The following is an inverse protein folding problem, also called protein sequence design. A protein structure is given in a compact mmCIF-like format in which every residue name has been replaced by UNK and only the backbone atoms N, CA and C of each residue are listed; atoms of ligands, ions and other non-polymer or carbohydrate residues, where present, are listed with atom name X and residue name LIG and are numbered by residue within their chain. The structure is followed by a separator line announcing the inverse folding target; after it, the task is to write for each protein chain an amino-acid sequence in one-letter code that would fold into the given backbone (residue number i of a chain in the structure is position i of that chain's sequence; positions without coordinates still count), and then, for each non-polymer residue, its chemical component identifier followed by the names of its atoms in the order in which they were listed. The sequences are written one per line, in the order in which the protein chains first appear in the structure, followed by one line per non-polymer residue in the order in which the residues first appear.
data_IF_464976755483
#
_entry.id   IF_464976755483
#
_cell.length_a   1.000
_cell.length_b   1.000
_cell.length_c   1.000
_cell.angle_alpha   90.00
_cell.angle_beta   90.00
_cell.angle_gamma   90.00
#
_symmetry.space_group_name_H-M   'P 1'
#
loop_
_entity.id
_entity.type
_entity.pdbx_description
1 polymer ?
#
# COMPACT_ATOMS: atom_id res chain seq x y z
N UNK A 1 4.79 -16.28 7.14
CA UNK A 1 3.51 -16.40 8.48
C UNK A 1 3.02 -14.84 8.33
N UNK A 2 1.88 -14.30 8.20
CA UNK A 2 1.58 -12.84 7.71
C UNK A 2 0.83 -13.05 9.06
N UNK A 3 2.14 -11.46 9.92
CA UNK A 3 1.80 -11.34 11.52
C UNK A 3 0.57 -10.38 11.34
N UNK A 4 -0.23 -10.26 12.55
CA UNK A 4 -1.33 -9.05 12.62
C UNK A 4 -1.29 -8.19 12.61
N UNK A 5 -2.48 -7.41 11.79
CA UNK A 5 -2.60 -6.08 11.82
C UNK A 5 -1.84 -5.17 12.89
N UNK A 6 -1.25 -5.52 13.94
CA UNK A 6 -0.65 -4.82 14.98
C UNK A 6 0.51 -3.49 14.86
N UNK A 7 0.81 -2.42 14.23
CA UNK A 7 1.51 -1.93 15.00
C UNK A 7 1.23 -1.60 15.87
N UNK A 8 1.83 -1.65 17.12
CA UNK A 8 1.92 -1.32 18.35
C UNK A 8 2.07 0.15 18.55
N UNK A 9 0.99 0.65 18.28
CA UNK A 9 1.45 2.72 18.56
C UNK A 9 2.34 2.50 19.54
N UNK A 10 3.71 3.34 19.47
CA UNK A 10 4.55 3.53 20.27
C UNK A 10 4.06 4.38 21.18
N UNK A 11 4.16 3.97 22.40
CA UNK A 11 3.98 4.88 23.20
C UNK A 11 4.95 5.94 22.84
N UNK A 12 5.98 6.21 22.43
CA UNK A 12 7.08 7.16 22.13
C UNK A 12 7.09 7.42 20.80
N UNK A 13 6.49 8.33 20.12
CA UNK A 13 6.74 9.18 19.02
C UNK A 13 7.80 10.22 18.87
N UNK A 14 8.99 10.30 17.95
CA UNK A 14 9.93 11.96 18.11
C UNK A 14 8.68 12.40 17.18
N UNK A 15 8.35 14.13 17.61
CA UNK A 15 7.49 15.27 17.11
C UNK A 15 8.95 16.02 16.59
N UNK A 16 8.57 16.48 15.17
CA UNK A 16 9.45 17.40 14.44
C UNK A 16 7.74 18.44 14.11
N UNK A 17 8.43 19.69 14.04
CA UNK A 17 7.20 20.94 13.80
C UNK A 17 7.27 21.12 12.68
N UNK A 18 6.51 21.53 11.46
CA UNK A 18 6.37 22.09 10.66
C UNK A 18 6.85 23.11 10.63
N UNK A 19 8.02 23.82 9.50
CA UNK A 19 8.55 24.95 9.25
C UNK A 19 7.70 25.44 8.25
N UNK A 20 6.81 25.07 7.59
CA UNK A 20 6.86 25.84 6.73
C UNK A 20 5.19 26.49 6.92
N UNK A 21 5.10 28.08 6.81
CA UNK A 21 3.98 28.53 6.73
C UNK A 21 2.45 28.13 6.82
N UNK A 22 1.63 28.24 7.70
CA UNK A 22 0.29 27.54 8.10
C UNK A 22 -0.64 27.87 6.18
N UNK A 23 -0.39 29.37 5.50
CA UNK A 23 -1.21 29.32 4.44
C UNK A 23 -0.66 29.20 3.04
N UNK A 24 1.01 28.32 3.74
CA UNK A 24 1.45 28.01 2.43
C UNK A 24 0.90 26.36 2.47
N UNK A 25 0.88 25.57 2.97
CA UNK A 25 0.31 23.94 3.57
C UNK A 25 -0.86 23.92 3.05
N UNK A 26 -0.79 22.43 2.17
CA UNK A 26 -2.06 22.22 1.10
C UNK A 26 -3.02 21.48 1.78
N UNK A 27 -3.83 22.13 3.29
CA UNK A 27 -4.25 21.16 3.89
C UNK A 27 -5.29 20.50 2.98
N UNK A 28 -6.18 20.98 2.03
CA UNK A 28 -7.29 20.14 1.56
C UNK A 28 -6.94 18.73 0.92
N UNK A 29 -5.23 18.34 0.57
CA UNK A 29 -4.42 17.12 0.23
C UNK A 29 -4.17 16.54 1.50
N UNK A 30 -4.18 17.04 2.55
CA UNK A 30 -3.85 16.58 4.04
C UNK A 30 -5.30 16.02 4.47
N UNK A 31 -6.11 16.65 4.54
CA UNK A 31 -7.63 15.98 4.83
C UNK A 31 -8.38 15.23 4.22
N UNK A 32 -7.98 15.57 2.60
CA UNK A 32 -8.45 14.29 1.64
C UNK A 32 -7.65 13.15 2.25
N UNK A 33 -6.34 12.55 1.87
CA UNK A 33 -5.31 11.63 2.26
C UNK A 33 -6.38 10.68 3.83
N UNK A 34 -6.18 11.72 4.51
CA UNK A 34 -6.65 11.29 6.20
C UNK A 34 -7.95 10.81 5.69
N UNK A 35 -9.23 11.35 4.95
CA UNK A 35 -10.20 11.01 4.96
C UNK A 35 -10.31 9.58 3.95
N UNK A 36 -9.50 9.68 3.00
CA UNK A 36 -9.60 8.58 2.24
C UNK A 36 -9.27 7.11 2.99
N UNK A 37 -8.25 7.64 3.87
CA UNK A 37 -7.24 6.54 4.51
C UNK A 37 -8.08 5.79 5.31
N UNK A 38 -9.08 6.79 6.44
CA UNK A 38 -9.54 6.25 7.41
C UNK A 38 -10.84 5.04 6.53
N UNK A 39 -11.44 5.41 5.49
CA UNK A 39 -12.55 4.68 4.38
C UNK A 39 -11.70 3.58 4.19
N UNK A 40 -10.68 3.34 3.70
CA UNK A 40 -9.71 2.11 3.18
C UNK A 40 -9.29 1.41 4.69
N UNK A 41 -9.31 1.70 5.83
CA UNK A 41 -8.46 1.21 7.06
C UNK A 41 -10.20 0.39 7.39
N UNK A 42 -11.69 1.36 7.43
CA UNK A 42 -12.46 0.61 8.30
C UNK A 42 -13.00 -0.50 6.87
N UNK A 43 -13.28 -0.71 5.73
CA UNK A 43 -12.83 -1.11 4.42
C UNK A 43 -12.37 -2.38 4.58
N UNK A 44 -10.27 -1.97 4.98
CA UNK A 44 -9.96 -3.51 5.18
C UNK A 44 -10.41 -4.16 7.06
N UNK A 45 -10.49 -3.32 7.50
CA UNK A 45 -11.75 -4.39 9.06
C UNK A 45 -12.72 -4.76 8.91
N UNK A 46 -13.44 -4.86 8.11
CA UNK A 46 -15.04 -5.20 7.90
C UNK A 46 -14.78 -6.37 6.83
N UNK A 47 -13.00 -6.77 6.41
CA UNK A 47 -12.79 -8.02 6.10
C UNK A 47 -12.69 -9.20 6.83
N UNK A 48 -12.84 -8.89 8.41
CA UNK A 48 -12.62 -9.94 9.18
C UNK A 48 -11.65 -10.81 8.81
N UNK A 49 -10.38 -10.33 8.31
CA UNK A 49 -9.37 -11.31 8.29
C UNK A 49 -8.75 -11.71 9.39
N UNK A 50 -9.14 -13.66 9.45
CA UNK A 50 -8.80 -14.54 10.43
C UNK A 50 -7.40 -14.48 9.90
N UNK A 51 -6.22 -15.53 10.74
CA UNK A 51 -4.74 -15.50 10.48
C UNK A 51 -4.86 -16.18 8.89
N UNK A 52 -4.07 -15.49 8.12
CA UNK A 52 -3.42 -15.57 6.61
C UNK A 52 -2.58 -16.20 6.29
N UNK A 53 -2.99 -17.45 5.55
CA UNK A 53 -1.77 -18.41 5.47
C UNK A 53 -1.36 -18.43 4.35
N UNK A 54 -0.44 -18.54 3.51
CA UNK A 54 -0.17 -17.94 1.90
C UNK A 54 0.86 -19.33 1.96
N UNK A 55 0.58 -20.18 0.92
CA UNK A 55 1.29 -21.30 0.33
C UNK A 55 1.61 -21.57 -1.11
N UNK A 56 2.78 -20.87 -1.56
CA UNK A 56 3.11 -20.86 -3.12
C UNK A 56 4.24 -22.43 -3.27
N UNK A 57 3.65 -23.05 -4.20
CA UNK A 57 4.17 -24.16 -4.92
C UNK A 57 4.43 -23.49 -6.58
N UNK A 58 5.62 -24.00 -6.74
CA UNK A 58 6.14 -23.68 -8.11
C UNK A 58 6.56 -24.78 -8.98
N UNK A 59 5.73 -25.31 -10.33
CA UNK A 59 5.58 -26.58 -10.85
C UNK A 59 7.05 -27.01 -11.71
N UNK A 60 7.98 -27.78 -12.23
CA UNK A 60 8.81 -28.12 -12.83
C UNK A 60 8.64 -27.72 -14.08
N UNK A 61 7.47 -26.98 -14.76
CA UNK A 61 7.09 -25.54 -16.12
C UNK A 61 7.30 -24.58 -15.57
N UNK A 62 7.47 -24.72 -14.54
CA UNK A 62 7.58 -22.67 -13.91
C UNK A 62 6.13 -22.44 -13.88
N UNK A 63 5.28 -23.10 -13.89
CA UNK A 63 3.90 -22.43 -12.94
C UNK A 63 3.98 -22.41 -11.87
N UNK A 64 3.38 -21.23 -11.08
CA UNK A 64 3.05 -21.61 -9.94
C UNK A 64 1.58 -21.20 -9.34
N UNK A 65 1.17 -22.06 -8.46
CA UNK A 65 0.01 -22.23 -7.77
C UNK A 65 0.05 -21.86 -6.72
N UNK A 66 -1.09 -21.75 -5.91
CA UNK A 66 -1.04 -21.11 -4.60
C UNK A 66 -2.79 -20.31 -4.32
N UNK A 67 -2.32 -20.35 -2.56
CA UNK A 67 -3.95 -19.68 -2.40
C UNK A 67 -3.69 -19.18 -1.21
N UNK A 68 -4.15 -17.85 -0.64
CA UNK A 68 -4.59 -17.52 0.85
C UNK A 68 -5.63 -18.01 1.40
N UNK A 69 -5.42 -18.93 2.53
CA UNK A 69 -6.96 -19.08 2.92
C UNK A 69 -6.96 -18.92 4.30
N UNK A 70 -7.72 -18.27 5.05
CA UNK A 70 -8.99 -17.81 3.99
C UNK A 70 -8.94 -16.67 3.27
N UNK A 71 -8.73 -16.22 2.11
CA UNK A 71 -9.64 -15.08 1.21
C UNK A 71 -10.92 -14.85 1.62
N UNK A 72 -10.83 -13.35 1.53
CA UNK A 72 -12.17 -12.93 1.29
C UNK A 72 -12.71 -12.76 -0.25
N UNK A 73 -14.00 -13.38 -0.09
CA UNK A 73 -14.87 -13.18 -1.74
C UNK A 73 -14.19 -12.10 -2.83
N UNK A 74 -14.05 -12.04 -3.84
CA UNK A 74 -13.78 -10.92 -4.98
C UNK A 74 -14.21 -9.83 -4.47
N UNK A 75 -15.86 -9.92 -4.77
CA UNK A 75 -17.24 -8.94 -4.26
C UNK A 75 -16.46 -8.37 -3.37
N UNK A 76 -16.37 -8.53 -2.24
CA UNK A 76 -15.75 -7.86 -0.98
C UNK A 76 -14.76 -7.78 -1.06
N UNK A 77 -13.55 -8.09 -1.92
CA UNK A 77 -12.24 -7.66 -2.47
C UNK A 77 -12.04 -6.22 -3.35
N UNK A 78 -12.87 -6.31 -4.36
CA UNK A 78 -13.54 -5.41 -4.85
C UNK A 78 -13.56 -3.92 -4.64
N UNK A 79 -14.34 -3.72 -2.87
CA UNK A 79 -14.80 -2.54 -2.56
C UNK A 79 -13.17 -1.99 -2.12
N UNK A 80 -12.45 -2.70 -1.36
CA UNK A 80 -11.00 -2.82 -0.86
C UNK A 80 -9.92 -2.04 -2.16
N UNK A 81 -10.20 -2.52 -2.84
CA UNK A 81 -9.60 -2.16 -4.36
C UNK A 81 -9.68 -0.87 -5.01
N UNK A 82 -11.37 -0.33 -4.54
CA UNK A 82 -11.61 0.83 -5.60
C UNK A 82 -10.85 2.06 -4.64
N UNK A 83 -11.38 1.28 -2.98
CA UNK A 83 -10.80 2.31 -2.04
C UNK A 83 -8.87 2.53 -2.10
N UNK A 84 -8.57 1.46 -2.74
CA UNK A 84 -6.75 1.63 -2.76
C UNK A 84 -6.37 2.26 -4.02
N UNK A 85 -7.17 2.25 -4.93
CA UNK A 85 -6.70 3.06 -6.48
C UNK A 85 -6.19 4.64 -6.25
N UNK A 86 -6.52 5.29 -5.65
CA UNK A 86 -6.22 6.69 -5.32
C UNK A 86 -4.73 6.73 -4.92
N UNK A 87 -4.64 5.89 -3.79
CA UNK A 87 -3.50 5.94 -3.31
C UNK A 87 -2.27 5.31 -4.77
N UNK A 88 -2.76 4.81 -5.37
CA UNK A 88 -1.48 3.63 -6.31
C UNK A 88 -1.52 4.20 -7.56
N UNK A 89 -2.64 5.53 -7.92
CA UNK A 89 -2.91 5.98 -9.34
C UNK A 89 -1.77 7.25 -8.97
N UNK A 90 -1.08 7.50 -10.34
CA UNK A 90 0.00 8.93 -10.18
C UNK A 90 -0.61 9.81 -10.09
N UNK A 91 -1.47 10.32 -10.54
CA UNK A 91 -2.35 11.34 -11.48
C UNK A 91 -3.30 11.92 -10.36
N UNK A 92 -3.81 10.86 -9.57
CA UNK A 92 -4.47 11.13 -7.88
C UNK A 92 -3.46 12.13 -7.18
N UNK A 93 -4.34 12.82 -6.82
CA UNK A 93 -3.68 14.17 -5.68
C UNK A 93 -3.14 13.58 -4.34
N UNK A 94 -3.85 12.08 -4.03
CA UNK A 94 -3.56 11.47 -3.14
C UNK A 94 -2.89 10.09 -3.03
N UNK A 95 -2.01 10.11 -4.01
CA UNK A 95 -0.98 9.25 -4.52
C UNK A 95 0.09 9.28 -3.79
N UNK A 96 0.55 8.03 -3.58
CA UNK A 96 1.44 7.69 -2.78
C UNK A 96 2.94 8.66 -2.92
N UNK A 97 3.20 9.06 -4.05
CA UNK A 97 4.30 9.75 -4.20
C UNK A 97 4.08 11.00 -3.87
N UNK A 98 2.71 11.70 -4.85
CA UNK A 98 2.19 13.17 -4.13
C UNK A 98 2.15 13.40 -2.98
N UNK A 99 1.31 12.81 -1.76
CA UNK A 99 1.14 12.65 -0.87
C UNK A 99 2.61 12.65 -0.15
N UNK A 100 3.73 11.80 -0.22
CA UNK A 100 5.35 12.03 0.40
C UNK A 100 6.22 13.33 0.19
N UNK A 101 5.64 13.60 -1.30
CA UNK A 101 6.64 14.94 -2.21
C UNK A 101 5.90 16.15 -0.96
N UNK A 102 4.69 16.12 -0.99
CA UNK A 102 3.86 17.18 0.10
C UNK A 102 4.64 16.87 1.35
N UNK A 103 4.29 15.94 2.14
CA UNK A 103 4.87 15.98 3.55
C UNK A 103 6.53 16.04 3.85
N UNK A 104 6.71 15.63 2.96
CA UNK A 104 8.90 16.10 2.62
C UNK A 104 9.07 17.52 2.72
N UNK A 105 7.87 18.33 2.15
CA UNK A 105 8.18 20.30 1.77
C UNK A 105 7.66 20.78 3.19
N UNK A 106 6.90 19.92 4.33
CA UNK A 106 6.72 20.66 5.88
C UNK A 106 7.98 21.00 6.73
N UNK A 107 9.20 20.21 6.54
CA UNK A 107 10.29 20.60 7.54
C UNK A 107 11.37 19.89 6.96
N UNK A 108 12.55 20.69 7.64
CA UNK A 108 13.73 20.03 6.97
C UNK A 108 14.40 18.88 7.78
N UNK A 109 13.66 18.53 8.81
CA UNK A 109 14.31 17.42 9.76
C UNK A 109 14.95 16.40 8.72
N UNK A 110 15.90 15.70 8.96
CA UNK A 110 16.43 14.89 8.56
C UNK A 110 15.99 13.95 8.39
N UNK A 111 15.41 13.56 9.46
CA UNK A 111 14.80 11.53 10.48
C UNK A 111 12.99 11.63 9.90
N UNK A 112 12.69 13.16 9.64
CA UNK A 112 11.51 12.77 9.11
C UNK A 112 11.47 12.32 7.81
N UNK A 113 12.15 13.45 7.03
CA UNK A 113 12.79 13.13 5.85
C UNK A 113 13.00 11.64 5.17
N UNK A 114 13.92 11.41 5.67
CA UNK A 114 14.19 9.69 5.69
C UNK A 114 13.25 8.80 6.10
N UNK A 115 12.26 8.81 7.20
CA UNK A 115 11.36 7.91 7.25
C UNK A 115 10.08 8.16 6.06
N UNK A 116 9.52 8.97 5.40
CA UNK A 116 8.74 9.42 4.56
C UNK A 116 9.35 9.08 2.70
N UNK A 117 10.37 9.16 3.16
CA UNK A 117 11.28 8.58 1.73
C UNK A 117 11.46 6.83 2.01
N UNK A 118 11.43 6.48 3.32
CA UNK A 118 11.57 5.16 3.26
C UNK A 118 10.54 4.41 2.87
N UNK A 119 9.28 5.05 3.66
CA UNK A 119 8.13 4.62 3.81
C UNK A 119 7.55 4.40 2.19
N UNK A 120 7.88 5.67 1.20
CA UNK A 120 7.55 5.99 -0.18
C UNK A 120 8.63 4.51 -0.86
N UNK A 121 9.52 4.35 -0.55
CA UNK A 121 10.62 3.55 -1.63
C UNK A 121 10.02 2.23 -0.87
N UNK A 122 9.63 1.78 0.31
CA UNK A 122 8.36 0.44 0.57
C UNK A 122 7.59 0.32 -0.01
N UNK A 123 6.46 1.27 -0.32
CA UNK A 123 5.42 1.65 -1.13
C UNK A 123 5.80 1.10 -2.63
N UNK A 124 6.71 1.60 -3.34
CA UNK A 124 6.92 1.53 -4.58
C UNK A 124 7.56 0.16 -4.81
N UNK A 125 8.47 -0.40 -3.85
CA UNK A 125 8.88 -1.66 -3.35
C UNK A 125 7.51 -2.63 -3.17
N UNK A 126 7.00 -2.28 -2.58
CA UNK A 126 5.76 -3.10 -1.60
C UNK A 126 5.30 -4.50 -2.08
N UNK A 127 5.91 -5.29 -2.10
CA UNK A 127 5.39 -6.55 -3.12
C UNK A 127 6.38 -7.83 -2.23
N UNK A 128 5.90 -8.89 -1.59
CA UNK A 128 6.14 -10.35 -1.52
C UNK A 128 6.98 -10.49 -2.73
N UNK A 129 6.73 -10.54 -4.04
CA UNK A 129 7.06 -10.37 -5.41
C UNK A 129 8.40 -9.80 -5.91
N UNK A 130 8.50 -8.78 -5.40
CA UNK A 130 9.62 -8.10 -5.83
C UNK A 130 11.05 -8.81 -5.39
N UNK A 131 11.35 -9.87 -6.69
CA UNK A 131 12.32 -10.89 -6.44
C UNK A 131 12.04 -12.38 -6.23
N UNK A 132 10.44 -12.14 -6.29
CA UNK A 132 9.81 -13.37 -6.06
C UNK A 132 9.75 -14.48 -7.74
N UNK A 133 9.05 -13.59 -8.36
CA UNK A 133 8.60 -13.91 -9.76
C UNK A 133 9.21 -13.40 -11.03
N UNK A 134 10.59 -14.34 -11.36
CA UNK A 134 11.48 -14.38 -12.57
C UNK A 134 11.02 -15.10 -13.58
N UNK A 135 10.39 -14.29 -14.76
CA UNK A 135 9.94 -14.87 -16.03
C UNK A 135 10.94 -14.61 -17.25
N UNK A 136 11.58 -15.23 -18.03
CA UNK A 136 12.59 -14.72 -19.56
C UNK A 136 13.25 -13.58 -19.08
N UNK A 137 13.85 -13.24 -17.24
CA UNK A 137 14.85 -12.34 -17.02
C UNK A 137 13.96 -11.10 -17.39
N UNK A 138 12.45 -11.20 -16.84
CA UNK A 138 11.55 -10.46 -16.74
C UNK A 138 11.12 -10.65 -14.75
N UNK A 139 11.09 -9.45 -14.60
CA UNK A 139 10.94 -9.33 -12.74
C UNK A 139 9.27 -8.65 -12.59
N UNK A 140 8.76 -9.49 -12.36
CA UNK A 140 7.15 -9.00 -12.48
C UNK A 140 7.11 -7.52 -11.06
N UNK A 141 7.13 -6.70 -11.10
CA UNK A 141 6.46 -5.77 -9.31
C UNK A 141 5.18 -5.61 -9.23
N UNK A 142 4.84 -5.74 -8.31
CA UNK A 142 3.20 -5.59 -7.61
C UNK A 142 2.93 -4.60 -7.86
N UNK A 143 3.41 -3.58 -8.34
CA UNK A 143 2.33 -2.26 -9.24
C UNK A 143 2.16 -2.53 -10.67
N UNK A 144 3.09 -3.21 -11.34
CA UNK A 144 2.06 -3.81 -12.51
C UNK A 144 1.38 -4.96 -12.47
N UNK A 145 1.41 -6.02 -11.30
CA UNK A 145 0.20 -6.80 -11.45
C UNK A 145 -1.08 -5.80 -10.72
N UNK A 146 -0.82 -5.08 -9.91
CA UNK A 146 -1.82 -4.22 -9.42
C UNK A 146 -2.52 -3.36 -10.62
N UNK A 147 -2.18 -2.78 -11.20
CA UNK A 147 -1.90 -2.28 -12.64
C UNK A 147 -2.83 -2.87 -13.51
N UNK A 148 -2.32 -3.70 -14.32
CA UNK A 148 -2.85 -5.22 -14.95
C UNK A 148 -4.29 -5.74 -14.33
N UNK A 149 -4.36 -5.94 -12.92
CA UNK A 149 -5.94 -6.50 -12.68
C UNK A 149 -6.41 -5.24 -13.00
N UNK A 150 -6.05 -4.01 -11.75
CA UNK A 150 -7.02 -2.93 -11.72
C UNK A 150 -7.66 -2.32 -13.47
N UNK A 151 -6.78 -1.95 -14.11
CA UNK A 151 -7.15 -1.96 -15.88
C UNK A 151 -7.88 -3.07 -16.26
N UNK A 152 -7.38 -4.44 -16.33
CA UNK A 152 -7.92 -5.31 -17.40
C UNK A 152 -9.54 -5.87 -16.16
N UNK A 153 -9.69 -5.71 -15.62
CA UNK A 153 -10.21 -6.59 -14.47
C UNK A 153 -11.76 -6.14 -14.01
N UNK A 154 -11.12 -4.69 -13.18
CA UNK A 154 -12.14 -3.52 -12.87
C UNK A 154 -12.61 -2.22 -13.34
N UNK A 155 -11.67 -1.59 -14.29
CA UNK A 155 -12.00 -0.25 -14.70
C UNK A 155 -12.18 -0.79 -16.25
N UNK A 156 -11.92 -2.07 -16.94
CA UNK A 156 -12.23 -2.50 -18.17
C UNK A 156 -11.35 -1.57 -19.25
N UNK A 157 -10.01 -1.10 -18.50
CA UNK A 157 -8.98 -0.99 -19.77
C UNK A 157 -8.51 -1.73 -20.83
N UNK A 158 -9.00 -2.30 -22.01
CA UNK A 158 -8.18 -3.03 -22.84
C UNK A 158 -7.19 -3.57 -22.42
N UNK A 159 -6.73 -3.95 -21.37
CA UNK A 159 -4.99 -5.18 -21.18
C UNK A 159 -5.24 -6.39 -20.85
N UNK A 160 -6.53 -7.01 -21.20
CA UNK A 160 -6.74 -8.32 -21.32
C UNK A 160 -5.45 -9.21 -21.88
N UNK A 161 -5.31 -8.51 -23.06
CA UNK A 161 -3.79 -9.81 -24.05
C UNK A 161 -2.70 -9.20 -23.05
N UNK A 162 -1.90 -8.20 -22.02
CA UNK A 162 -1.19 -8.25 -21.15
C UNK A 162 -1.75 -9.48 -20.03
N UNK A 163 -2.47 -9.53 -19.44
CA UNK A 163 -3.28 -10.49 -17.93
C UNK A 163 -3.10 -11.69 -18.37
N UNK A 164 -3.54 -12.16 -19.82
CA UNK A 164 -3.54 -13.32 -20.63
C UNK A 164 -1.95 -14.02 -20.81
N UNK A 165 -1.43 -13.13 -21.01
CA UNK A 165 0.44 -14.05 -21.07
C UNK A 165 0.80 -14.18 -19.36
N UNK A 166 -0.26 -13.57 -18.14
CA UNK A 166 0.40 -13.70 -17.21
C UNK A 166 -0.45 -15.07 -16.23
N UNK A 167 -1.40 -15.58 -16.91
CA UNK A 167 -2.34 -16.73 -16.78
C UNK A 167 -1.70 -17.84 -17.17
N UNK A 168 -0.76 -17.76 -18.46
CA UNK A 168 0.32 -18.79 -18.71
C UNK A 168 0.89 -19.25 -17.29
N UNK A 169 1.07 -18.37 -16.70
CA UNK A 169 2.02 -19.04 -15.65
C UNK A 169 1.91 -18.59 -13.65
N UNK A 170 0.66 -17.86 -13.54
CA UNK A 170 0.03 -18.17 -12.96
C UNK A 170 -2.12 -18.75 -12.65
N UNK A 171 -1.72 -19.77 -11.42
CA UNK A 171 -3.35 -20.11 -11.56
C UNK A 171 -4.21 -18.87 -10.86
N UNK A 172 -5.12 -18.82 -11.40
CA UNK A 172 -5.93 -17.23 -11.22
C UNK A 172 -6.37 -17.10 -9.36
N UNK A 173 -6.50 -17.88 -8.74
CA UNK A 173 -6.37 -17.60 -7.36
C UNK A 173 -4.95 -17.56 -6.85
N UNK A 174 -3.96 -17.75 -7.38
CA UNK A 174 -2.65 -17.25 -6.97
C UNK A 174 -2.76 -15.73 -7.41
N UNK A 175 -2.90 -15.40 -8.17
CA UNK A 175 -2.63 -14.11 -8.69
C UNK A 175 -3.52 -13.38 -7.84
N UNK A 176 -4.85 -13.69 -7.66
CA UNK A 176 -5.98 -13.06 -6.48
C UNK A 176 -5.28 -13.04 -4.76
N UNK A 177 -4.62 -13.68 -4.86
CA UNK A 177 -3.89 -13.99 -3.48
C UNK A 177 -2.41 -13.05 -3.04
N UNK A 178 -2.12 -12.91 -4.63
CA UNK A 178 -0.74 -12.54 -4.85
C UNK A 178 -1.11 -10.64 -4.50
N UNK A 179 -2.15 -10.03 -5.37
CA UNK A 179 -2.58 -9.11 -5.37
C UNK A 179 -3.47 -8.05 -4.02
N UNK A 180 -4.16 -9.49 -3.39
CA UNK A 180 -4.23 -9.46 -1.75
C UNK A 180 -3.44 -8.69 -1.12
N UNK A 181 -1.91 -9.42 -1.47
CA UNK A 181 -1.10 -9.05 -0.57
C UNK A 181 -0.52 -7.69 -0.58
N UNK A 182 -0.29 -7.53 -1.69
CA UNK A 182 0.34 -6.66 -2.22
C UNK A 182 -0.33 -5.77 -1.87
N UNK A 183 -1.72 -5.04 -2.49
CA UNK A 183 -2.92 -4.38 -0.97
C UNK A 183 -2.65 -4.12 0.18
N UNK A 184 -2.41 -5.62 0.70
CA UNK A 184 -2.63 -5.75 2.12
C UNK A 184 -1.10 -4.58 3.13
N UNK A 185 -0.19 -5.08 2.21
CA UNK A 185 1.35 -4.60 2.38
C UNK A 185 1.23 -3.35 2.41
N UNK A 186 0.93 -2.75 1.21
CA UNK A 186 0.43 -1.07 1.19
C UNK A 186 -0.46 -0.31 1.94
N UNK A 187 -1.09 -0.97 2.38
CA UNK A 187 -2.09 -0.33 3.38
C UNK A 187 -1.18 -0.37 4.72
N UNK A 188 -0.39 -1.41 5.11
CA UNK A 188 0.21 -1.03 6.29
C UNK A 188 1.37 -0.03 6.30
N UNK A 189 1.52 0.25 5.07
CA UNK A 189 2.76 1.49 4.69
C UNK A 189 2.10 2.84 4.60
N UNK A 190 0.83 2.53 4.30
CA UNK A 190 0.33 3.68 4.32
C UNK A 190 -0.43 3.89 5.92
N UNK A 191 -0.81 3.46 6.41
CA UNK A 191 -1.08 3.62 7.80
C UNK A 191 0.34 4.34 8.61
N UNK A 192 1.52 3.93 8.64
CA UNK A 192 2.16 4.80 9.13
C UNK A 192 2.19 6.05 8.68
N UNK A 193 1.89 6.82 7.29
CA UNK A 193 2.09 7.31 6.82
C UNK A 193 1.13 8.49 7.60
N UNK A 194 -0.18 7.80 8.00
CA UNK A 194 -1.18 8.51 8.05
C UNK A 194 -1.13 8.44 9.52
N UNK A 195 -0.40 7.58 10.03
CA UNK A 195 -0.56 7.92 11.96
C UNK A 195 0.39 9.13 11.81
N UNK A 196 1.88 9.31 11.00
CA UNK A 196 2.87 10.62 10.65
C UNK A 196 2.10 11.82 10.61
N UNK A 197 0.60 11.92 10.16
CA UNK A 197 0.01 13.41 10.54
C UNK A 197 -0.76 13.99 10.62
N UNK A 198 -1.22 12.17 11.60
CA UNK A 198 -2.72 12.13 12.44
C UNK A 198 -3.20 13.35 13.06
N UNK A 199 -2.21 13.64 13.91
CA UNK A 199 -2.80 15.06 14.76
C UNK A 199 -2.93 16.31 13.98
N UNK A 200 -1.70 16.57 13.11
CA UNK A 200 -1.15 17.57 12.24
C UNK A 200 -2.91 18.57 11.57
N UNK A 201 -3.07 19.61 12.36
CA UNK A 201 -3.74 20.23 11.95
C UNK A 201 -3.78 21.79 11.53
N UNK A 202 -4.19 22.80 11.57
CA UNK A 202 -4.19 24.44 11.43
C UNK A 202 -3.78 24.83 12.48
N UNK A 203 -4.17 24.32 13.40
CA UNK A 203 -3.75 24.83 15.17
C UNK A 203 -2.42 23.85 15.97
N UNK A 204 -2.18 22.86 15.43
CA UNK A 204 -1.19 21.77 15.68
C UNK A 204 -0.57 21.24 14.40
N UNK A 205 0.43 22.01 14.38
CA UNK A 205 1.67 22.21 13.74
C UNK A 205 2.77 20.69 14.21
N UNK A 206 2.35 19.57 14.70
CA UNK A 206 3.25 18.81 15.12
C UNK A 206 3.55 17.24 14.02
N UNK A 207 4.05 17.01 13.65
CA UNK A 207 4.32 15.75 12.83
C UNK A 207 4.83 14.66 13.80
N UNK A 208 5.04 13.35 13.64
CA UNK A 208 5.11 12.20 14.37
C UNK A 208 6.16 11.44 13.46
N UNK A 209 7.32 10.88 13.94
CA UNK A 209 7.81 9.61 13.26
C UNK A 209 7.43 8.26 14.53
N UNK A 210 7.68 7.62 14.22
CA UNK A 210 7.59 6.18 15.04
C UNK A 210 9.04 5.88 15.19
N UNK A 211 9.52 5.70 16.36
CA UNK A 211 10.42 5.17 16.82
C UNK A 211 10.58 3.71 16.24
N UNK A 212 11.49 3.30 15.79
CA UNK A 212 11.91 1.84 16.01
C UNK A 212 12.03 1.15 17.30
N UNK A 213 10.99 -0.35 17.25
CA UNK A 213 10.70 -1.18 18.18
C UNK A 213 11.99 -1.58 18.59
N UNK A 214 12.42 -0.73 19.88
CA UNK A 214 13.75 -1.58 20.67
C UNK A 214 13.35 -3.25 20.42
N UNK A 215 14.31 -3.80 19.43
CA UNK A 215 13.98 -5.24 19.16
C UNK A 215 14.82 -6.21 20.55
#
# INVERSE_FOLDING_TARGET
MIGPFYVKETKNAKIVEVELPVSKINWSVIDLFKTRFSILKENLSDLELKKLSFNIRKSERGFYSGKIEPLPSEYRLKGLYLDFRPFHHKKEKISVTQICKHLMSLNSSKEYLQFILEEKQKFESASILNGFIFHKGHKVSANELIDLWFYSYYFHFNRFPQLKKWQKYFADETFQSLLFLSVYESINILRKIHWSISDLTPTNLLLKIPKPSQK
#
